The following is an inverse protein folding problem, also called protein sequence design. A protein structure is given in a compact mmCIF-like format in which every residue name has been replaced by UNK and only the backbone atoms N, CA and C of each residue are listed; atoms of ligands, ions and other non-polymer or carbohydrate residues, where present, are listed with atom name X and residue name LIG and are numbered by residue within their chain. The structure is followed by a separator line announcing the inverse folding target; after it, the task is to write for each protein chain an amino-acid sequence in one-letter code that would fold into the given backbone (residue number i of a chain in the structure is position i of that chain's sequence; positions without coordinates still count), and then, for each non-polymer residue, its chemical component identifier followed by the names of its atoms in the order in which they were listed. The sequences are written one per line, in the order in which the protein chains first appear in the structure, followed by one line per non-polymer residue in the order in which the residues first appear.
data_IF_147740701555
#
_entry.id   IF_147740701555
#
_cell.length_a   1.000
_cell.length_b   1.000
_cell.length_c   1.000
_cell.angle_alpha   90.00
_cell.angle_beta   90.00
_cell.angle_gamma   90.00
#
_symmetry.space_group_name_H-M   'P 1'
#
loop_
_entity.id
_entity.type
_entity.pdbx_description
1 polymer ?
#
# COMPACT_ATOMS: atom_id res chain seq x y z
N UNK A 1 14.66 -39.34 -13.53
CA UNK A 1 13.73 -38.94 -13.78
C UNK A 1 13.65 -38.04 -12.80
N UNK A 2 13.57 -36.33 -13.02
CA UNK A 2 13.99 -35.71 -14.45
C UNK A 2 14.91 -33.94 -13.60
N UNK A 3 15.33 -34.12 -13.33
CA UNK A 3 16.04 -32.76 -12.54
C UNK A 3 16.73 -31.88 -13.69
N UNK A 4 15.74 -31.93 -15.28
CA UNK A 4 16.53 -31.34 -16.30
C UNK A 4 15.68 -30.05 -16.67
N UNK A 5 14.99 -29.84 -15.94
CA UNK A 5 13.94 -28.29 -16.14
C UNK A 5 14.76 -27.27 -15.64
N UNK A 6 15.65 -27.41 -14.79
CA UNK A 6 16.49 -26.46 -14.06
C UNK A 6 17.90 -25.64 -14.57
N UNK A 7 18.62 -26.76 -15.41
CA UNK A 7 19.64 -27.01 -16.12
C UNK A 7 19.79 -25.84 -17.23
N UNK A 8 18.22 -25.59 -18.00
CA UNK A 8 18.45 -25.16 -18.97
C UNK A 8 18.28 -24.03 -18.97
N UNK A 9 17.57 -23.38 -17.84
CA UNK A 9 17.23 -22.39 -17.62
C UNK A 9 18.66 -21.14 -17.26
N UNK A 10 19.34 -21.90 -16.44
CA UNK A 10 20.58 -21.53 -16.09
C UNK A 10 21.47 -20.93 -16.75
N UNK A 11 21.93 -21.53 -17.84
CA UNK A 11 22.13 -21.64 -19.09
C UNK A 11 22.00 -20.75 -20.26
N UNK A 12 20.58 -20.14 -20.48
CA UNK A 12 19.88 -19.05 -21.01
C UNK A 12 20.40 -18.14 -20.32
N UNK A 13 20.18 -17.84 -18.84
CA UNK A 13 20.44 -16.91 -18.37
C UNK A 13 22.21 -16.17 -18.12
N UNK A 14 22.62 -17.15 -18.59
CA UNK A 14 24.51 -16.89 -18.65
C UNK A 14 24.46 -16.46 -20.07
N UNK A 15 23.94 -16.98 -20.98
CA UNK A 15 24.44 -16.25 -22.45
C UNK A 15 23.85 -14.50 -22.73
N UNK A 16 22.37 -14.62 -22.03
CA UNK A 16 22.14 -12.97 -22.88
C UNK A 16 22.99 -12.24 -21.36
N UNK A 17 23.31 -12.67 -20.47
CA UNK A 17 24.68 -11.25 -19.28
C UNK A 17 25.64 -11.17 -19.82
N UNK A 18 26.27 -12.48 -20.70
CA UNK A 18 27.47 -12.05 -21.83
C UNK A 18 27.31 -11.27 -22.86
N UNK A 19 25.88 -10.94 -23.99
CA UNK A 19 25.66 -10.69 -24.97
C UNK A 19 25.48 -8.81 -24.47
N UNK A 20 25.31 -8.96 -23.00
CA UNK A 20 25.11 -7.07 -22.50
C UNK A 20 26.43 -6.52 -22.31
N UNK A 21 27.76 -7.02 -22.46
CA UNK A 21 28.89 -6.42 -22.17
C UNK A 21 29.34 -6.26 -20.34
N UNK A 22 28.45 -7.15 -19.78
CA UNK A 22 28.97 -6.70 -17.98
C UNK A 22 29.90 -7.53 -17.81
N UNK A 23 31.57 -7.65 -17.49
CA UNK A 23 32.34 -8.47 -16.58
C UNK A 23 32.08 -8.51 -15.24
N UNK A 24 31.76 -10.08 -15.40
CA UNK A 24 32.12 -10.20 -13.95
C UNK A 24 33.18 -10.01 -12.76
N UNK A 25 32.83 -9.90 -11.71
CA UNK A 25 33.87 -9.59 -10.76
C UNK A 25 34.18 -10.74 -10.22
N UNK A 26 35.00 -11.68 -10.66
CA UNK A 26 35.55 -12.79 -9.85
C UNK A 26 36.34 -12.93 -8.96
N UNK A 27 35.61 -13.14 -7.56
CA UNK A 27 36.50 -12.85 -6.11
C UNK A 27 36.77 -13.84 -5.93
N UNK A 28 38.29 -14.52 -6.43
CA UNK A 28 39.21 -14.97 -5.78
C UNK A 28 40.15 -15.63 -5.94
N UNK A 29 41.49 -15.07 -5.14
CA UNK A 29 42.84 -15.40 -5.22
C UNK A 29 43.41 -14.75 -6.37
N UNK A 30 44.30 -14.14 -6.23
CA UNK A 30 45.49 -13.43 -6.75
C UNK A 30 46.31 -12.89 -5.65
N UNK A 31 47.72 -13.19 -5.35
CA UNK A 31 48.71 -12.41 -4.29
C UNK A 31 48.81 -10.91 -4.89
N UNK A 32 49.45 -10.74 -4.17
CA UNK A 32 49.94 -9.29 -4.41
C UNK A 32 51.36 -9.21 -5.41
N UNK A 33 51.07 -8.28 -6.06
CA UNK A 33 52.27 -8.04 -7.23
C UNK A 33 51.84 -6.34 -7.25
N UNK A 34 52.43 -5.85 -6.81
CA UNK A 34 52.88 -4.40 -6.34
C UNK A 34 52.97 -3.86 -7.82
N UNK A 35 52.09 -3.66 -8.72
CA UNK A 35 52.00 -2.63 -9.81
C UNK A 35 51.01 -2.64 -10.96
N UNK A 36 49.87 -2.65 -10.02
CA UNK A 36 48.80 -2.09 -10.43
C UNK A 36 48.85 -0.55 -10.71
N UNK A 37 48.96 0.01 -12.18
CA UNK A 37 48.79 1.26 -12.84
C UNK A 37 47.37 1.42 -12.35
N UNK A 38 47.85 2.55 -10.96
CA UNK A 38 46.41 3.17 -10.89
C UNK A 38 45.62 3.98 -11.87
N UNK A 39 46.23 4.31 -12.83
CA UNK A 39 45.58 5.16 -13.55
C UNK A 39 44.46 4.66 -14.87
N UNK A 40 44.01 2.66 -14.76
CA UNK A 40 43.46 2.41 -15.64
C UNK A 40 41.97 1.87 -14.68
N UNK A 41 41.15 2.44 -13.87
CA UNK A 41 40.16 2.52 -13.39
C UNK A 41 39.50 3.89 -14.81
N UNK A 42 39.39 3.04 -15.65
CA UNK A 42 38.44 4.34 -16.52
C UNK A 42 37.40 4.33 -16.23
N UNK A 43 36.98 5.58 -15.36
CA UNK A 43 35.41 5.74 -14.83
C UNK A 43 34.68 5.54 -15.48
N UNK A 44 33.31 5.22 -15.04
CA UNK A 44 32.00 4.98 -16.23
C UNK A 44 31.64 6.13 -16.50
N UNK A 45 31.07 6.39 -17.64
CA UNK A 45 30.22 7.14 -18.07
C UNK A 45 29.75 8.51 -17.24
N UNK A 46 29.75 9.74 -17.52
CA UNK A 46 29.43 10.80 -16.58
C UNK A 46 28.27 10.24 -15.89
N UNK A 47 27.09 9.62 -16.89
CA UNK A 47 25.89 9.08 -16.55
C UNK A 47 25.89 8.52 -15.01
N UNK A 48 26.72 7.36 -15.44
CA UNK A 48 27.16 6.58 -13.84
C UNK A 48 27.27 7.38 -12.35
N UNK A 49 28.35 8.42 -12.77
CA UNK A 49 28.93 9.08 -11.91
C UNK A 49 27.38 9.97 -11.12
N UNK A 50 26.62 10.61 -12.25
CA UNK A 50 25.53 11.03 -12.15
C UNK A 50 24.39 10.23 -11.30
N UNK A 51 24.34 8.73 -11.73
CA UNK A 51 23.56 7.67 -10.64
C UNK A 51 24.00 7.98 -9.40
N UNK A 52 25.32 7.88 -9.00
CA UNK A 52 26.11 7.54 -7.90
C UNK A 52 26.04 8.62 -7.07
N UNK A 53 25.72 10.05 -7.57
CA UNK A 53 25.62 10.93 -6.66
C UNK A 53 24.09 10.99 -5.86
N UNK A 54 23.20 10.99 -7.29
CA UNK A 54 21.57 10.81 -6.79
C UNK A 54 21.14 9.81 -5.41
N UNK A 55 22.08 9.00 -5.59
CA UNK A 55 22.07 7.74 -4.96
C UNK A 55 22.85 8.30 -3.59
N UNK A 56 23.45 8.55 -3.81
CA UNK A 56 24.74 9.18 -2.21
C UNK A 56 22.92 10.23 -1.66
N UNK A 57 22.64 11.10 -2.33
CA UNK A 57 21.49 12.13 -1.59
C UNK A 57 20.71 11.81 -0.90
N UNK A 58 20.47 10.66 -2.23
CA UNK A 58 19.05 9.58 -1.56
C UNK A 58 19.29 9.03 -0.31
N UNK A 59 20.41 8.03 -0.20
CA UNK A 59 20.86 7.65 1.22
C UNK A 59 21.32 8.68 2.26
N UNK A 60 21.57 9.95 1.75
CA UNK A 60 22.21 10.74 3.25
C UNK A 60 20.91 12.12 3.41
N UNK A 61 19.33 11.96 2.62
CA UNK A 61 18.17 12.43 3.15
C UNK A 61 17.28 11.22 4.07
N UNK A 62 17.75 10.15 4.08
CA UNK A 62 16.81 8.68 4.66
C UNK A 62 16.88 9.48 6.16
N UNK A 63 15.36 9.55 6.52
CA UNK A 63 15.10 9.56 8.12
C UNK A 63 14.01 8.71 8.27
N UNK A 64 12.81 9.29 9.03
CA UNK A 64 11.40 8.44 9.27
C UNK A 64 11.05 7.34 8.05
N UNK A 65 11.67 7.47 6.94
CA UNK A 65 11.51 6.51 5.86
C UNK A 65 10.67 7.29 4.80
N UNK A 66 10.83 6.89 3.39
CA UNK A 66 10.39 7.54 2.17
C UNK A 66 8.91 6.59 1.90
N UNK A 67 7.63 6.83 2.11
CA UNK A 67 6.97 6.05 1.74
C UNK A 67 5.41 6.80 1.33
N UNK A 68 4.63 5.95 0.40
CA UNK A 68 3.31 6.86 -0.50
C UNK A 68 2.14 7.34 0.97
N UNK A 69 1.46 8.16 0.42
CA UNK A 69 0.61 8.12 1.25
C UNK A 69 -0.86 7.53 1.42
N UNK A 70 -1.14 7.07 2.53
CA UNK A 70 -2.61 6.03 2.40
C UNK A 70 -3.66 6.83 2.59
N UNK A 71 -4.38 6.76 1.68
CA UNK A 71 -6.08 7.56 2.04
C UNK A 71 -7.09 6.93 3.00
N UNK A 72 -6.81 5.79 2.91
CA UNK A 72 -7.25 5.08 3.94
C UNK A 72 -6.34 5.00 5.52
N UNK A 73 -5.92 5.47 6.01
CA UNK A 73 -5.56 6.11 7.24
C UNK A 73 -5.70 7.73 6.73
N UNK A 74 -5.07 8.70 6.40
CA UNK A 74 -5.57 10.00 6.17
C UNK A 74 -7.14 10.40 6.29
N UNK A 75 -7.89 9.26 6.08
CA UNK A 75 -9.60 9.22 6.51
C UNK A 75 -9.64 9.36 7.73
N UNK A 76 -8.98 8.07 8.40
CA UNK A 76 -9.24 7.86 9.57
C UNK A 76 -8.90 9.19 10.41
N UNK A 77 -7.40 9.77 10.10
CA UNK A 77 -7.26 10.79 10.91
C UNK A 77 -7.91 12.05 11.02
N UNK A 78 -8.36 12.13 9.73
CA UNK A 78 -9.11 13.47 9.18
C UNK A 78 -10.59 13.41 9.94
N UNK A 79 -11.01 11.98 11.18
CA UNK A 79 -12.37 12.08 11.11
C UNK A 79 -12.22 12.29 12.92
N UNK A 80 -11.04 12.36 13.20
CA UNK A 80 -11.03 13.05 14.91
C UNK A 80 -10.97 14.76 14.55
N UNK A 81 -12.03 14.62 15.76
CA UNK A 81 -12.75 15.90 16.32
C UNK A 81 -11.78 16.57 17.24
N UNK A 82 -11.52 17.78 16.71
CA UNK A 82 -11.09 18.34 17.78
C UNK A 82 -11.56 18.28 19.58
N UNK A 83 -10.49 18.46 20.13
CA UNK A 83 -10.71 17.92 21.82
C UNK A 83 -11.75 19.07 22.56
N UNK A 84 -11.54 20.28 22.06
CA UNK A 84 -11.91 21.46 22.40
C UNK A 84 -13.91 21.89 22.07
N UNK A 85 -13.96 20.65 21.55
CA UNK A 85 -15.49 21.16 20.92
C UNK A 85 -15.84 21.84 20.06
N UNK A 86 -14.94 21.98 19.13
CA UNK A 86 -14.94 23.12 17.99
C UNK A 86 -15.87 22.76 17.08
N UNK A 87 -16.36 21.52 16.58
CA UNK A 87 -17.00 21.00 15.66
C UNK A 87 -16.18 21.01 14.59
N UNK A 88 -15.15 21.06 14.75
CA UNK A 88 -14.10 20.61 13.45
C UNK A 88 -13.12 19.77 13.49
N UNK A 89 -12.55 19.44 12.30
CA UNK A 89 -11.32 18.07 12.15
C UNK A 89 -10.57 18.57 13.17
N UNK A 90 -9.91 17.82 13.84
CA UNK A 90 -8.13 18.64 14.79
C UNK A 90 -7.14 18.63 13.79
N UNK A 91 -7.29 17.42 12.43
CA UNK A 91 -6.71 17.46 11.63
C UNK A 91 -7.17 18.33 10.12
N UNK A 92 -7.09 19.50 9.85
CA UNK A 92 -7.98 19.95 9.02
C UNK A 92 -7.21 19.69 7.70
N UNK A 93 -5.86 19.55 7.75
CA UNK A 93 -4.97 19.65 6.53
C UNK A 93 -4.73 17.75 6.07
N UNK A 94 -5.81 16.59 6.96
CA UNK A 94 -6.07 15.69 6.45
C UNK A 94 -6.86 15.42 5.31
N UNK A 95 -7.96 16.11 5.88
CA UNK A 95 -9.48 16.31 4.74
C UNK A 95 -9.25 17.07 3.92
N UNK A 96 -8.15 18.17 3.69
CA UNK A 96 -7.78 18.68 2.41
C UNK A 96 -6.64 18.29 1.69
N UNK A 97 -6.24 16.92 2.40
CA UNK A 97 -5.41 15.93 1.23
C UNK A 97 -6.34 15.58 0.47
N UNK A 98 -7.78 14.60 1.24
CA UNK A 98 -8.55 13.78 0.76
C UNK A 98 -9.60 14.24 -0.53
N UNK A 99 -9.85 15.58 0.07
CA UNK A 99 -10.16 16.59 -1.46
C UNK A 99 -9.78 16.80 -2.57
N UNK A 100 -8.36 16.77 -1.75
CA UNK A 100 -7.46 17.11 -3.49
C UNK A 100 -6.49 16.48 -4.16
N UNK A 101 -7.00 14.48 -3.79
CA UNK A 101 -6.30 13.39 -4.12
C UNK A 101 -7.13 12.70 -4.49
N UNK A 102 -8.45 13.02 -4.94
CA UNK A 102 -9.66 12.07 -5.46
C UNK A 102 -8.97 11.64 -7.09
N UNK A 103 -9.15 10.45 -7.67
CA UNK A 103 -8.66 10.04 -8.80
C UNK A 103 -9.89 10.65 -9.96
N UNK A 104 -9.51 10.34 -11.04
CA UNK A 104 -10.17 11.10 -12.02
C UNK A 104 -11.46 10.22 -12.24
N UNK A 105 -11.55 8.80 -11.73
CA UNK A 105 -12.78 7.47 -12.13
C UNK A 105 -13.92 7.85 -10.40
N UNK A 106 -13.16 8.66 -9.77
CA UNK A 106 -14.25 8.99 -8.36
C UNK A 106 -13.41 8.17 -7.36
N UNK A 107 -12.97 7.61 -7.63
CA UNK A 107 -11.75 6.69 -6.37
C UNK A 107 -10.67 7.19 -5.67
N UNK A 108 -10.20 6.62 -4.45
CA UNK A 108 -9.10 6.82 -3.93
C UNK A 108 -7.97 5.81 -3.79
N UNK A 109 -6.65 6.09 -3.87
CA UNK A 109 -6.11 5.35 -3.97
C UNK A 109 -4.64 4.99 -4.39
N UNK A 110 -4.07 4.35 -4.94
CA UNK A 110 -2.91 4.34 -5.77
C UNK A 110 -2.84 5.01 -7.56
N UNK A 111 -2.74 5.60 -8.02
CA UNK A 111 -2.72 6.41 -9.17
C UNK A 111 -2.18 5.17 -10.52
N UNK A 112 -1.24 4.36 -10.41
CA UNK A 112 -0.65 3.87 -11.34
C UNK A 112 -1.14 1.92 -11.02
N UNK A 113 -1.33 1.92 -10.06
CA UNK A 113 -1.96 0.34 -10.44
C UNK A 113 -3.40 -0.21 -9.33
N UNK A 114 -4.52 -0.44 -10.25
CA UNK A 114 -5.53 -0.78 -9.81
C UNK A 114 -5.55 -2.11 -9.09
N UNK A 115 -5.81 -2.23 -7.85
CA UNK A 115 -6.06 -3.42 -6.43
C UNK A 115 -7.36 -2.57 -6.29
N UNK A 116 -8.37 -4.09 -6.31
CA UNK A 116 -9.78 -3.60 -5.86
C UNK A 116 -10.13 -3.64 -4.48
N UNK A 117 -9.25 -4.70 -4.32
CA UNK A 117 -9.05 -4.20 -2.43
C UNK A 117 -9.00 -3.09 -2.22
N UNK A 118 -7.59 -2.06 -2.81
CA UNK A 118 -7.28 -1.01 -2.30
C UNK A 118 -8.20 0.01 -2.55
N UNK A 119 -8.88 0.20 -3.90
CA UNK A 119 -9.52 1.11 -4.25
C UNK A 119 -11.00 1.12 -3.56
N UNK A 120 -11.19 0.10 -2.98
CA UNK A 120 -12.36 0.14 -2.74
C UNK A 120 -12.52 0.74 -0.58
N UNK A 121 -11.44 -0.14 -0.53
CA UNK A 121 -11.30 0.29 1.26
C UNK A 121 -10.88 2.10 1.56
N UNK A 122 -10.08 2.12 0.53
CA UNK A 122 -9.28 3.75 -0.01
C UNK A 122 -10.51 4.51 0.11
N UNK A 123 -11.32 4.17 -1.00
CA UNK A 123 -12.75 5.13 -1.19
C UNK A 123 -13.63 5.55 -0.40
N UNK A 124 -13.96 4.47 0.35
CA UNK A 124 -14.75 4.19 1.33
C UNK A 124 -14.62 4.52 2.55
N UNK A 125 -13.32 5.00 2.89
CA UNK A 125 -12.79 5.78 4.23
C UNK A 125 -12.68 7.36 3.80
N UNK A 126 -12.46 7.59 2.68
CA UNK A 126 -12.56 8.88 2.25
C UNK A 126 -13.87 9.26 2.12
N UNK A 127 -14.47 8.69 1.57
CA UNK A 127 -16.27 9.21 1.29
C UNK A 127 -16.46 9.13 2.65
N UNK A 128 -16.57 8.51 3.42
CA UNK A 128 -16.88 8.43 5.05
C UNK A 128 -16.65 9.67 5.66
N UNK A 129 -15.51 9.58 5.45
CA UNK A 129 -14.80 11.11 5.82
C UNK A 129 -15.40 12.10 5.38
N UNK A 130 -15.55 12.60 4.29
CA UNK A 130 -16.28 14.15 3.35
C UNK A 130 -18.05 14.32 4.37
N UNK A 131 -18.28 12.99 4.16
CA UNK A 131 -19.66 12.72 4.21
C UNK A 131 -19.73 13.34 5.79
N UNK A 132 -18.87 12.66 7.03
CA UNK A 132 -19.12 12.78 8.41
C UNK A 132 -18.86 14.61 8.29
N UNK A 133 -18.01 15.31 7.47
CA UNK A 133 -18.25 16.41 7.71
C UNK A 133 -18.68 17.56 7.06
N UNK A 134 -19.97 16.58 6.54
CA UNK A 134 -20.99 17.04 5.26
C UNK A 134 -20.11 18.27 4.18
N UNK A 135 -18.98 17.63 3.96
CA UNK A 135 -18.13 18.81 3.01
C UNK A 135 -17.89 18.27 1.46
N UNK A 136 -17.79 19.21 0.26
CA UNK A 136 -17.57 18.04 -0.70
C UNK A 136 -18.63 17.30 -1.24
N UNK A 137 -20.05 17.78 -1.48
CA UNK A 137 -21.32 16.73 -1.83
C UNK A 137 -21.27 15.73 -2.93
N UNK A 138 -20.21 16.44 -3.92
CA UNK A 138 -19.81 16.12 -5.16
C UNK A 138 -19.03 14.87 -5.78
N UNK A 139 -18.31 15.01 -4.65
CA UNK A 139 -16.64 14.32 -4.15
C UNK A 139 -17.27 12.61 -3.51
N UNK A 140 -18.01 13.19 -2.69
CA UNK A 140 -19.01 12.07 -1.87
C UNK A 140 -19.50 10.77 -2.80
N UNK A 141 -20.18 11.85 -3.96
CA UNK A 141 -21.48 11.33 -4.87
C UNK A 141 -20.46 10.46 -6.04
N UNK A 142 -18.74 10.80 -6.81
CA UNK A 142 -18.59 10.16 -7.70
C UNK A 142 -17.63 8.90 -6.59
N UNK A 143 -17.59 9.07 -5.58
CA UNK A 143 -16.67 7.92 -4.92
C UNK A 143 -17.43 6.98 -4.44
N UNK A 144 -19.32 7.23 -4.26
CA UNK A 144 -20.23 6.22 -4.15
C UNK A 144 -20.44 5.69 -5.25
N UNK A 145 -20.17 6.23 -6.46
CA UNK A 145 -21.09 5.49 -7.80
C UNK A 145 -19.96 4.67 -7.71
N UNK A 146 -18.16 5.18 -7.60
CA UNK A 146 -16.93 4.18 -8.06
C UNK A 146 -17.28 2.94 -7.71
N UNK A 147 -17.82 3.12 -6.02
CA UNK A 147 -18.24 1.80 -5.27
C UNK A 147 -19.38 0.85 -5.47
N UNK A 148 -20.39 1.47 -5.75
CA UNK A 148 -21.56 0.57 -6.71
C UNK A 148 -20.84 -0.32 -8.40
N UNK A 149 -20.20 0.53 -8.88
CA UNK A 149 -19.87 -0.40 -9.94
C UNK A 149 -18.58 -0.97 -9.93
N UNK A 150 -18.35 -0.75 -8.56
CA UNK A 150 -17.04 -1.73 -8.51
C UNK A 150 -16.47 -2.93 -6.86
N UNK A 151 -17.59 -2.91 -6.53
CA UNK A 151 -17.76 -3.39 -5.46
C UNK A 151 -17.88 -5.21 -5.39
N UNK A 152 -17.85 -5.58 -6.56
CA UNK A 152 -18.88 -6.90 -6.86
C UNK A 152 -17.05 -7.45 -7.52
N UNK A 153 -16.08 -6.87 -7.63
CA UNK A 153 -14.80 -6.95 -7.77
C UNK A 153 -13.79 -7.74 -7.18
N UNK A 154 -14.46 -6.93 -6.04
CA UNK A 154 -13.80 -8.22 -4.61
C UNK A 154 -14.43 -9.83 -4.96
N UNK A 155 -15.26 -10.58 -5.39
CA UNK A 155 -15.68 -11.84 -5.33
C UNK A 155 -14.50 -12.48 -6.12
N UNK A 156 -13.87 -11.45 -7.25
CA UNK A 156 -13.01 -12.21 -8.11
C UNK A 156 -11.81 -11.59 -8.06
N UNK A 157 -11.45 -11.25 -6.75
CA UNK A 157 -9.69 -10.73 -7.08
C UNK A 157 -8.65 -11.14 -6.20
N UNK A 158 -7.55 -11.95 -6.55
CA UNK A 158 -6.41 -12.67 -6.45
C UNK A 158 -6.50 -12.49 -4.29
N UNK A 159 -6.84 -13.47 -3.74
CA UNK A 159 -6.60 -13.16 -2.30
C UNK A 159 -4.94 -13.14 -1.74
N UNK A 160 -4.28 -13.43 -3.09
CA UNK A 160 -2.87 -13.18 -2.27
C UNK A 160 -2.44 -11.68 -2.55
N UNK A 161 -3.21 -10.32 -3.04
CA UNK A 161 -3.09 -9.25 -3.27
C UNK A 161 -4.06 -8.52 -2.34
N UNK A 162 -4.64 -9.42 -1.08
CA UNK A 162 -5.76 -8.81 -0.33
C UNK A 162 -5.04 -8.32 0.70
N UNK A 163 -5.10 -7.07 1.01
CA UNK A 163 -5.01 -6.06 2.20
C UNK A 163 -5.05 -6.76 3.74
N UNK A 164 -3.67 -6.38 4.49
CA UNK A 164 -3.62 -7.18 5.50
C UNK A 164 -5.40 -6.13 6.26
N UNK A 165 -5.64 -7.24 7.03
CA UNK A 165 -6.82 -6.76 7.99
C UNK A 165 -7.58 -6.53 7.26
N UNK A 166 -7.90 -6.55 6.06
CA UNK A 166 -9.26 -6.08 4.78
C UNK A 166 -10.78 -6.35 5.50
N UNK A 167 -10.55 -7.83 5.92
CA UNK A 167 -12.00 -8.62 6.17
C UNK A 167 -12.58 -8.07 7.82
N UNK A 168 -11.71 -7.59 8.70
CA UNK A 168 -11.97 -6.93 9.83
C UNK A 168 -12.43 -5.31 9.69
N UNK A 169 -11.30 -4.72 9.32
CA UNK A 169 -11.65 -3.28 8.57
C UNK A 169 -12.65 -2.79 7.57
N UNK A 170 -12.88 -3.81 6.53
CA UNK A 170 -13.82 -3.39 5.56
C UNK A 170 -15.03 -3.70 6.18
N UNK A 171 -15.21 -4.63 6.86
CA UNK A 171 -17.05 -4.55 7.52
C UNK A 171 -17.09 -3.34 8.54
N UNK A 172 -16.27 -3.25 9.02
CA UNK A 172 -16.54 -1.78 10.08
C UNK A 172 -16.54 -0.37 9.61
N UNK A 173 -16.07 -0.15 8.57
CA UNK A 173 -16.29 1.03 7.63
C UNK A 173 -17.64 1.18 6.87
N UNK A 174 -18.21 -0.34 6.72
CA UNK A 174 -19.47 -0.81 5.94
C UNK A 174 -20.43 -0.58 7.63
N UNK A 175 -20.44 -0.45 8.61
CA UNK A 175 -21.17 -0.52 9.21
C UNK A 175 -21.32 1.14 9.90
N UNK A 176 -19.84 1.54 9.70
CA UNK A 176 -19.91 3.30 10.15
C UNK A 176 -20.71 3.93 8.44
N UNK A 177 -20.56 3.55 7.72
CA UNK A 177 -21.11 3.94 6.60
C UNK A 177 -22.86 4.02 6.25
N UNK A 178 -23.20 3.04 6.89
CA UNK A 178 -24.53 2.67 6.98
C UNK A 178 -25.07 3.34 8.57
N UNK A 179 -24.45 4.08 9.15
CA UNK A 179 -24.78 4.92 10.46
C UNK A 179 -24.73 6.45 9.94
N UNK A 180 -24.60 6.82 8.58
CA UNK A 180 -24.43 7.63 7.82
C UNK A 180 -25.45 8.08 6.25
N UNK A 181 -25.82 6.58 6.45
CA UNK A 181 -26.73 6.47 5.35
C UNK A 181 -26.14 6.83 4.18
N UNK A 182 -24.77 6.25 4.22
CA UNK A 182 -24.40 5.86 2.66
C UNK A 182 -24.45 5.27 2.11
N UNK A 183 -25.47 4.87 1.10
CA UNK A 183 -26.17 3.94 0.15
C UNK A 183 -25.06 2.84 -0.63
N UNK A 184 -23.90 1.95 -0.03
CA UNK A 184 -22.92 1.97 -0.92
C UNK A 184 -23.38 0.23 -1.31
N UNK A 185 -24.19 0.25 -2.31
CA UNK A 185 -24.59 -0.99 -2.98
C UNK A 185 -24.80 -2.81 -1.67
N UNK A 186 -25.32 -2.54 -0.54
CA UNK A 186 -24.71 -3.32 0.41
C UNK A 186 -25.38 -4.77 -0.14
N UNK A 187 -26.04 -4.82 -1.08
CA UNK A 187 -26.91 -6.21 -1.29
C UNK A 187 -25.85 -7.25 -1.78
N UNK A 188 -24.69 -7.27 -2.43
CA UNK A 188 -23.84 -8.33 -2.99
C UNK A 188 -23.40 -9.27 -1.99
N UNK A 189 -23.54 -10.22 -2.22
CA UNK A 189 -23.05 -11.96 -1.66
C UNK A 189 -21.83 -12.01 -1.51
N UNK A 190 -21.28 -11.09 -1.66
CA UNK A 190 -19.05 -10.89 -1.03
C UNK A 190 -19.04 -10.11 0.01
N UNK A 191 -20.55 -9.21 0.45
CA UNK A 191 -20.50 -8.91 1.86
C UNK A 191 -20.75 -9.68 3.15
N UNK A 192 -21.40 -10.74 2.52
CA UNK A 192 -21.54 -11.86 3.34
C UNK A 192 -20.95 -12.43 3.85
N UNK A 193 -20.21 -13.57 2.59
CA UNK A 193 -18.70 -13.66 3.60
C UNK A 193 -17.74 -13.03 3.58
N UNK A 194 -17.54 -11.88 3.59
CA UNK A 194 -16.64 -11.20 4.12
C UNK A 194 -16.91 -10.79 5.63
N UNK A 195 -18.51 -10.58 6.07
CA UNK A 195 -18.94 -10.65 7.41
C UNK A 195 -18.48 -11.99 8.19
N UNK A 196 -18.61 -13.09 7.34
CA UNK A 196 -18.29 -14.20 7.96
C UNK A 196 -17.37 -14.46 8.62
N UNK A 197 -16.18 -14.14 7.22
CA UNK A 197 -14.67 -14.22 7.75
C UNK A 197 -14.20 -13.05 8.49
N UNK A 198 -14.94 -12.17 8.81
CA UNK A 198 -14.94 -11.48 10.11
C UNK A 198 -15.26 -11.88 11.44
N UNK A 199 -16.16 -12.53 11.82
CA UNK A 199 -16.64 -13.10 12.43
C UNK A 199 -15.90 -14.79 12.96
N UNK A 200 -15.16 -14.98 11.83
CA UNK A 200 -14.48 -16.48 12.33
C UNK A 200 -13.16 -15.95 12.65
N UNK A 201 -12.54 -14.87 12.40
CA UNK A 201 -11.30 -14.30 12.51
C UNK A 201 -11.70 -13.37 13.98
N UNK A 202 -12.56 -12.89 14.38
CA UNK A 202 -12.80 -11.92 15.95
C UNK A 202 -13.66 -13.25 16.96
N UNK A 203 -13.02 -14.37 16.63
CA UNK A 203 -13.57 -15.08 18.20
C UNK A 203 -13.07 -14.54 19.66
N UNK A 204 -14.07 -15.29 20.59
CA UNK A 204 -13.90 -14.61 21.69
C UNK A 204 -12.29 -14.77 22.10
N UNK A 205 -11.51 -16.17 22.18
CA UNK A 205 -10.02 -16.11 22.07
C UNK A 205 -9.14 -15.12 21.73
N UNK A 206 -9.15 -15.10 20.61
CA UNK A 206 -8.11 -14.04 19.75
C UNK A 206 -8.67 -12.99 20.69
N UNK A 207 -9.45 -12.29 21.05
CA UNK A 207 -9.48 -10.89 21.86
C UNK A 207 -9.08 -11.11 23.36
N UNK A 208 -9.29 -12.01 23.94
CA UNK A 208 -8.65 -12.54 25.07
C UNK A 208 -6.98 -12.89 25.10
N UNK A 209 -6.41 -13.49 24.16
CA UNK A 209 -5.06 -13.21 24.34
C UNK A 209 -4.48 -12.22 23.82
N UNK A 210 -4.93 -10.98 22.71
CA UNK A 210 -4.56 -9.63 22.94
C UNK A 210 -4.71 -8.81 23.95
N UNK A 211 -5.88 -8.70 24.29
CA UNK A 211 -5.85 -8.00 25.95
C UNK A 211 -4.49 -8.64 26.77
N UNK A 212 -4.32 -9.88 27.49
CA UNK A 212 -3.01 -10.33 27.70
C UNK A 212 -1.89 -10.20 27.59
N UNK A 213 -2.14 -10.41 26.08
CA UNK A 213 -0.11 -9.99 25.69
C UNK A 213 0.26 -8.71 25.36
N UNK A 214 -0.85 -7.55 24.92
CA UNK A 214 -1.00 -6.26 25.59
C UNK A 214 -0.57 -5.93 26.95
N UNK A 215 -1.23 -5.85 27.75
CA UNK A 215 -1.30 -5.86 29.03
C UNK A 215 0.13 -6.29 30.15
N UNK A 216 0.96 -7.29 29.31
CA UNK A 216 2.14 -7.87 29.15
C UNK A 216 3.27 -6.81 29.54
N UNK A 217 2.72 -6.18 28.22
CA UNK A 217 4.50 -5.09 27.92
C UNK A 217 4.21 -4.09 28.80
N UNK A 218 3.20 -3.30 29.52
CA UNK A 218 3.25 -2.19 30.18
C UNK A 218 3.41 -2.37 31.55
N UNK A 219 4.14 -3.65 32.11
CA UNK A 219 4.87 -3.60 33.21
C UNK A 219 6.47 -4.07 33.23
#
# INVERSE_FOLDING_TARGET
MSNSRLQGVRIEYLDELQSNGLSFINRQTDTVDDDVDMNKILYPSDEIKGFVETIKVMLHSMDDGETTMSAYDTAWVALVQDGNGSGCPQFPSSLEWIVNNQLPDGSWGDGLIFLAHDRIINTLACVIALTFWNVHPSKCQKGVQFLKENISKLENDNEEHMLIGFEVAFPSLIDFAKKLNIEVGIDSPVLEEIYARRNAKLTKSVLYSLHIVFSSFET
#
